data_IF_622984908410
#
_entry.id   IF_622984908410
#
_cell.length_a   1.000
_cell.length_b   1.000
_cell.length_c   1.000
_cell.angle_alpha   90.00
_cell.angle_beta   90.00
_cell.angle_gamma   90.00
#
_symmetry.space_group_name_H-M   'P 1'
#
loop_
_entity.id
_entity.type
_entity.pdbx_description
1 polymer ?
#
# COMPACT_ATOMS: atom_id res chain seq x y z
N UNK A 1 22.66 4.49 -4.23
CA UNK A 1 23.07 2.70 -3.96
C UNK A 1 21.98 2.00 -5.50
N UNK A 2 22.82 1.85 -6.03
CA UNK A 2 22.29 0.83 -7.96
C UNK A 2 21.43 -0.26 -7.24
N UNK A 3 19.88 -0.41 -7.39
CA UNK A 3 19.33 -1.13 -7.50
C UNK A 3 19.66 -2.36 -8.41
N UNK A 4 20.44 -3.41 -8.73
CA UNK A 4 20.78 -4.08 -9.47
C UNK A 4 19.33 -4.41 -10.74
N UNK A 5 19.29 -3.66 -11.76
CA UNK A 5 18.00 -3.74 -13.22
C UNK A 5 18.38 -5.23 -13.69
N UNK A 6 18.11 -6.53 -12.51
CA UNK A 6 17.21 -7.50 -12.86
C UNK A 6 15.70 -7.20 -13.23
N UNK A 7 15.58 -7.12 -14.39
CA UNK A 7 14.02 -7.05 -14.64
C UNK A 7 13.37 -8.09 -14.05
N UNK A 8 12.84 -7.85 -12.73
CA UNK A 8 11.97 -8.58 -11.99
C UNK A 8 10.73 -8.63 -12.45
N UNK A 9 9.50 -9.53 -12.89
CA UNK A 9 8.16 -9.43 -13.25
C UNK A 9 7.70 -8.97 -11.40
N UNK A 10 6.64 -8.46 -11.58
CA UNK A 10 5.61 -8.25 -10.61
C UNK A 10 5.73 -9.40 -9.79
N UNK A 11 5.07 -10.28 -10.36
CA UNK A 11 5.18 -11.56 -9.85
C UNK A 11 6.61 -12.56 -8.87
N UNK A 12 7.89 -11.69 -9.52
CA UNK A 12 8.86 -12.37 -8.50
C UNK A 12 8.58 -11.38 -7.17
N UNK A 13 8.12 -10.46 -7.01
CA UNK A 13 8.44 -9.33 -5.60
C UNK A 13 7.47 -10.52 -5.25
N UNK A 14 6.01 -10.31 -5.89
CA UNK A 14 5.36 -11.31 -4.47
C UNK A 14 5.43 -11.91 -4.10
N UNK A 15 6.38 -13.54 -4.82
CA UNK A 15 6.92 -14.63 -4.52
C UNK A 15 8.06 -14.04 -3.63
N UNK A 16 8.76 -13.59 -3.72
CA UNK A 16 9.91 -13.27 -2.98
C UNK A 16 9.15 -12.53 -1.62
N UNK A 17 8.76 -11.66 -1.40
CA UNK A 17 7.99 -11.15 -0.36
C UNK A 17 7.46 -12.04 0.53
N UNK A 18 7.13 -13.07 0.25
CA UNK A 18 6.26 -14.65 0.65
C UNK A 18 7.69 -15.75 1.08
N UNK A 19 8.29 -15.43 -0.01
CA UNK A 19 9.31 -17.01 0.89
C UNK A 19 10.70 -16.52 1.20
N UNK A 20 11.08 -15.35 1.03
CA UNK A 20 12.21 -14.64 1.65
C UNK A 20 12.24 -13.66 2.84
N UNK A 21 11.95 -14.06 3.92
CA UNK A 21 11.89 -13.07 5.12
C UNK A 21 12.93 -11.83 5.20
N UNK A 22 14.16 -12.51 4.70
CA UNK A 22 15.04 -10.91 5.10
C UNK A 22 14.97 -9.76 3.78
N UNK A 23 14.52 -10.44 2.82
CA UNK A 23 13.94 -9.82 1.60
C UNK A 23 12.77 -8.77 1.43
N UNK A 24 11.70 -9.60 2.64
CA UNK A 24 10.59 -8.63 3.11
C UNK A 24 11.11 -7.81 4.43
N UNK A 25 11.63 -8.12 5.16
CA UNK A 25 11.98 -6.99 6.25
C UNK A 25 12.63 -5.73 5.24
N UNK A 26 13.84 -6.72 4.68
CA UNK A 26 14.72 -4.88 4.04
C UNK A 26 14.03 -4.08 2.40
N UNK A 27 12.82 -4.72 2.51
CA UNK A 27 12.07 -4.21 1.19
C UNK A 27 11.11 -3.27 1.91
N UNK A 28 10.35 -3.28 3.22
CA UNK A 28 9.54 -2.68 4.07
C UNK A 28 10.10 -1.50 4.60
N UNK A 29 11.66 -1.72 5.28
CA UNK A 29 12.80 -0.52 5.87
C UNK A 29 12.64 0.22 4.55
N UNK A 30 13.33 -0.14 3.52
CA UNK A 30 13.74 0.64 2.45
C UNK A 30 12.64 2.03 2.02
N UNK A 31 11.38 0.84 1.65
CA UNK A 31 10.62 1.43 1.29
C UNK A 31 10.33 2.55 2.72
N UNK A 32 9.82 2.17 3.80
CA UNK A 32 9.54 3.38 5.00
C UNK A 32 10.21 4.13 4.66
N UNK A 33 11.54 4.01 4.60
CA UNK A 33 13.02 4.97 4.54
C UNK A 33 12.56 6.35 3.21
N UNK A 34 12.06 5.80 2.30
CA UNK A 34 11.78 6.36 0.79
C UNK A 34 10.94 7.42 0.89
N UNK A 35 9.42 6.91 1.38
CA UNK A 35 8.29 7.40 2.07
C UNK A 35 8.58 8.80 3.01
N UNK A 36 9.58 8.47 3.80
CA UNK A 36 9.47 9.43 5.11
C UNK A 36 10.94 10.38 4.55
N UNK A 37 11.62 10.00 3.61
CA UNK A 37 12.87 11.01 3.61
C UNK A 37 12.52 12.04 2.98
N UNK A 38 11.05 11.78 1.95
CA UNK A 38 10.31 13.19 1.23
C UNK A 38 10.29 13.84 1.80
N UNK A 39 9.82 14.24 3.35
CA UNK A 39 9.59 15.38 4.03
C UNK A 39 10.82 15.47 5.10
N UNK A 40 11.91 14.88 5.32
CA UNK A 40 12.90 14.97 6.02
C UNK A 40 12.81 14.77 7.40
N UNK A 41 12.42 13.31 6.92
CA UNK A 41 11.93 12.41 8.47
C UNK A 41 12.68 10.98 8.04
N UNK A 42 13.04 9.86 9.37
CA UNK A 42 13.47 8.43 9.18
C UNK A 42 12.54 7.75 9.86
N UNK A 43 11.79 6.49 9.56
CA UNK A 43 11.34 5.62 10.08
C UNK A 43 12.19 5.14 11.28
N UNK A 44 11.97 4.38 12.45
CA UNK A 44 12.06 3.63 13.26
C UNK A 44 11.28 2.47 13.42
N UNK A 45 11.92 1.56 13.00
CA UNK A 45 10.32 0.37 12.66
C UNK A 45 10.78 -0.68 14.15
N UNK A 46 9.76 -1.53 14.25
CA UNK A 46 10.26 -2.96 14.98
C UNK A 46 10.03 -3.59 13.86
N UNK A 47 11.65 -4.81 14.10
CA UNK A 47 11.64 -6.20 13.36
C UNK A 47 10.84 -7.01 13.64
N UNK A 48 10.38 -7.33 14.60
CA UNK A 48 9.70 -7.92 15.39
C UNK A 48 7.65 -8.15 14.81
N UNK A 49 7.46 -7.22 15.04
CA UNK A 49 6.50 -6.55 14.34
C UNK A 49 5.96 -6.53 12.74
N UNK A 50 7.31 -6.37 12.54
CA UNK A 50 7.34 -6.92 10.68
C UNK A 50 7.28 -8.37 10.46
N UNK A 51 7.57 -8.75 11.13
CA UNK A 51 8.29 -10.51 10.96
C UNK A 51 6.77 -11.01 11.26
N UNK A 52 5.79 -10.76 12.78
CA UNK A 52 4.26 -10.87 13.17
C UNK A 52 3.75 -10.48 12.06
N UNK A 53 3.88 -9.78 10.97
CA UNK A 53 3.08 -8.78 9.60
C UNK A 53 3.24 -9.62 9.01
N UNK A 54 3.94 -10.07 8.28
CA UNK A 54 4.63 -11.17 7.58
C UNK A 54 3.94 -12.43 7.53
N UNK A 55 4.29 -12.94 9.16
CA UNK A 55 3.63 -14.20 8.98
C UNK A 55 2.51 -14.65 8.98
N UNK A 56 0.86 -13.24 9.79
CA UNK A 56 -0.40 -13.35 9.62
C UNK A 56 -0.61 -12.78 8.37
N UNK A 57 0.28 -12.30 7.55
CA UNK A 57 -0.05 -11.96 6.06
C UNK A 57 -0.18 -13.18 4.74
N UNK A 58 1.03 -14.00 5.16
CA UNK A 58 1.43 -15.66 4.72
C UNK A 58 0.10 -16.71 5.02
N UNK A 59 -0.22 -16.74 6.61
CA UNK A 59 -1.22 -17.51 6.88
C UNK A 59 -2.31 -17.43 6.34
N UNK A 60 -3.08 -15.75 6.47
CA UNK A 60 -4.32 -15.58 5.59
C UNK A 60 -4.49 -15.62 4.42
N UNK A 61 -3.42 -15.84 3.44
CA UNK A 61 -3.44 -15.64 1.99
C UNK A 61 -3.31 -17.19 1.74
N UNK A 62 -2.81 -18.01 2.61
CA UNK A 62 -2.88 -19.64 2.39
C UNK A 62 -4.11 -20.07 2.81
N UNK A 63 -5.21 -19.41 3.46
CA UNK A 63 -6.55 -20.10 4.13
C UNK A 63 -7.49 -19.14 3.27
N UNK A 64 -7.06 -17.92 2.57
CA UNK A 64 -7.95 -18.09 1.38
C UNK A 64 -8.00 -18.43 -0.29
N UNK A 65 -6.57 -18.85 0.36
CA UNK A 65 -6.11 -19.51 -1.61
C UNK A 65 -7.25 -20.68 -1.73
N UNK A 66 -7.16 -21.54 -0.30
CA UNK A 66 -7.39 -22.79 0.17
C UNK A 66 -8.94 -23.15 -0.45
N UNK A 67 -9.40 -21.92 -0.40
CA UNK A 67 -11.51 -21.55 -0.26
C UNK A 67 -11.13 -20.62 -1.78
N UNK A 68 -11.18 -20.19 -2.96
CA UNK A 68 -10.59 -20.28 -4.03
C UNK A 68 -11.25 -20.47 -5.25
N UNK A 69 -12.70 -20.69 -5.75
CA UNK A 69 -13.15 -21.48 -6.29
C UNK A 69 -12.66 -21.66 -7.61
N UNK A 70 -12.11 -20.74 -7.88
CA UNK A 70 -11.13 -21.35 -9.66
C UNK A 70 -10.22 -22.08 -9.31
N UNK A 71 -9.28 -22.17 -8.02
CA UNK A 71 -8.49 -23.09 -8.03
C UNK A 71 -6.91 -22.47 -8.63
N UNK A 72 -7.18 -20.96 -9.12
CA UNK A 72 -6.10 -19.93 -9.22
C UNK A 72 -5.74 -19.43 -8.27
N UNK A 73 -4.19 -19.05 -8.65
CA UNK A 73 -3.35 -18.13 -7.42
C UNK A 73 -4.21 -16.88 -7.45
N UNK A 74 -3.98 -16.65 -6.09
CA UNK A 74 -4.06 -15.44 -5.86
C UNK A 74 -3.98 -14.23 -6.73
N UNK A 75 -5.13 -13.11 -7.03
CA UNK A 75 -4.72 -12.07 -7.52
C UNK A 75 -3.87 -10.99 -6.72
N UNK A 76 -3.14 -10.28 -7.45
CA UNK A 76 -2.05 -9.36 -7.03
C UNK A 76 -2.95 -8.46 -6.04
N UNK A 77 -4.25 -7.57 -6.01
CA UNK A 77 -4.95 -7.11 -5.63
C UNK A 77 -5.26 -7.74 -4.03
N UNK A 78 -5.61 -9.10 -4.05
CA UNK A 78 -5.56 -9.77 -2.98
C UNK A 78 -4.43 -9.70 -1.86
N UNK A 79 -3.53 -10.06 -2.44
CA UNK A 79 -2.08 -10.00 -2.03
C UNK A 79 -2.01 -8.97 -1.27
N UNK A 80 -2.09 -7.81 -1.97
CA UNK A 80 -1.79 -6.23 -1.40
C UNK A 80 -2.92 -5.76 -0.11
N UNK A 81 -3.83 -6.20 -0.33
CA UNK A 81 -5.22 -6.24 0.47
C UNK A 81 -4.98 -6.30 1.96
N UNK A 82 -4.75 -7.99 1.91
CA UNK A 82 -4.09 -8.57 2.82
C UNK A 82 -2.64 -8.09 3.96
N UNK A 83 -1.62 -7.66 2.77
CA UNK A 83 -0.84 -7.26 3.64
C UNK A 83 -0.85 -6.05 4.09
N UNK A 84 -1.78 -4.98 3.28
CA UNK A 84 -1.99 -3.78 3.86
C UNK A 84 -2.64 -3.96 5.41
N UNK A 85 -3.40 -4.60 5.30
CA UNK A 85 -4.26 -5.23 6.82
C UNK A 85 -3.26 -5.28 7.52
N UNK A 86 -2.77 -6.34 7.30
CA UNK A 86 -0.98 -6.85 8.57
C UNK A 86 -0.19 -5.90 8.62
N UNK A 87 -0.03 -4.95 7.96
CA UNK A 87 1.29 -4.33 8.41
C UNK A 87 0.49 -3.09 8.86
N UNK A 88 -0.54 -2.04 8.93
CA UNK A 88 -1.80 -1.48 9.45
C UNK A 88 -1.66 -1.96 10.90
N UNK A 89 -2.46 -3.39 11.00
CA UNK A 89 -2.50 -3.63 12.40
C UNK A 89 -1.74 -4.20 13.37
N UNK A 90 -0.25 -4.65 12.80
CA UNK A 90 0.90 -4.72 13.73
C UNK A 90 1.60 -3.33 13.77
N UNK A 91 1.76 -2.37 12.61
CA UNK A 91 2.07 -0.92 13.17
C UNK A 91 3.69 -1.16 13.50
N UNK A 92 4.15 -1.28 12.34
CA UNK A 92 5.73 -1.58 12.75
C UNK A 92 6.58 -0.74 12.63
N UNK A 93 6.05 0.48 12.42
CA UNK A 93 6.80 1.84 12.70
C UNK A 93 6.48 2.42 13.99
N UNK A 94 7.26 2.46 14.81
CA UNK A 94 7.22 2.86 16.45
C UNK A 94 7.47 4.23 16.27
N UNK A 95 8.40 5.19 15.88
CA UNK A 95 8.71 6.72 15.74
C UNK A 95 8.99 7.23 14.38
N UNK A 96 8.90 8.41 14.27
CA UNK A 96 9.51 9.18 12.75
C UNK A 96 10.15 10.44 13.68
N UNK A 97 11.82 10.36 13.14
CA UNK A 97 12.28 11.21 13.69
C UNK A 97 12.84 12.17 12.69
N UNK A 98 13.32 13.26 13.06
CA UNK A 98 13.45 14.52 12.02
C UNK A 98 14.72 14.17 12.00
N UNK A 99 15.51 13.71 10.31
CA UNK A 99 16.81 14.07 10.26
C UNK A 99 17.75 14.57 10.49
N UNK A 100 17.25 15.84 10.21
CA UNK A 100 18.07 17.30 11.09
C UNK A 100 17.27 18.22 12.09
N UNK A 101 17.35 18.24 13.20
CA UNK A 101 16.26 19.48 13.83
C UNK A 101 16.90 20.28 14.11
N UNK A 102 18.28 20.86 13.19
CA UNK A 102 18.51 22.11 12.90
C UNK A 102 17.71 22.83 11.68
N UNK A 103 17.07 22.03 10.69
CA UNK A 103 16.05 22.08 9.47
C UNK A 103 14.97 22.51 9.86
N UNK A 104 13.74 23.54 10.37
CA UNK A 104 12.24 22.81 10.26
C UNK A 104 12.02 22.37 9.12
N UNK A 105 10.57 21.67 9.65
CA UNK A 105 9.82 21.19 8.28
C UNK A 105 9.43 21.74 7.33
N UNK A 106 9.40 21.58 6.43
CA UNK A 106 8.65 22.00 5.05
C UNK A 106 7.07 21.82 5.22
N UNK A 107 6.45 22.40 6.49
CA UNK A 107 5.05 22.61 6.03
C UNK A 107 3.87 22.93 5.46
N UNK A 108 4.71 23.86 4.44
CA UNK A 108 3.74 24.40 3.28
C UNK A 108 3.28 23.44 1.99
N UNK A 109 2.16 23.50 1.46
CA UNK A 109 2.24 23.11 -0.41
C UNK A 109 1.96 21.55 -0.13
N UNK A 110 2.23 20.76 -1.08
CA UNK A 110 2.18 19.19 -0.93
C UNK A 110 3.21 18.39 0.09
N UNK A 111 4.28 18.99 0.72
CA UNK A 111 5.20 18.54 1.46
C UNK A 111 4.61 18.37 2.69
N UNK A 112 4.49 19.93 3.18
CA UNK A 112 3.34 19.99 4.57
C UNK A 112 1.92 19.16 4.30
N UNK A 113 1.52 18.56 3.62
CA UNK A 113 -0.06 17.53 3.67
C UNK A 113 1.14 15.99 3.64
N UNK A 114 1.85 15.99 3.10
CA UNK A 114 2.37 14.75 3.04
C UNK A 114 3.04 14.44 4.82
N UNK A 115 3.70 15.32 5.04
CA UNK A 115 4.19 15.26 6.19
C UNK A 115 3.02 15.07 7.43
N UNK A 116 1.75 15.61 7.16
CA UNK A 116 0.77 15.16 8.14
C UNK A 116 0.26 14.33 8.22
N UNK A 117 0.33 13.53 7.08
CA UNK A 117 -0.12 11.73 7.21
C UNK A 117 1.00 10.98 7.39
N UNK A 118 1.85 11.58 7.26
CA UNK A 118 3.29 10.20 8.06
C UNK A 118 2.97 10.65 9.66
N UNK A 119 3.23 12.10 9.79
CA UNK A 119 3.00 12.19 11.50
C UNK A 119 1.90 11.69 12.37
N UNK A 120 0.71 11.81 11.64
CA UNK A 120 -0.69 11.25 12.12
C UNK A 120 -1.28 10.04 12.05
N UNK A 121 -0.21 9.39 10.60
CA UNK A 121 -0.98 7.89 10.23
C UNK A 121 -0.24 7.08 9.64
N UNK A 122 1.13 7.19 9.99
CA UNK A 122 2.44 6.25 9.23
C UNK A 122 2.49 5.07 8.75
N UNK A 123 1.65 4.04 10.03
CA UNK A 123 1.57 2.76 9.87
C UNK A 123 0.55 2.31 8.50
N UNK A 124 -0.73 3.17 8.70
CA UNK A 124 -1.94 3.52 7.84
C UNK A 124 -1.28 3.98 6.44
N UNK A 125 -0.70 5.08 6.54
CA UNK A 125 -0.12 5.28 5.33
C UNK A 125 0.94 4.32 4.81
N UNK A 126 2.31 4.00 5.59
CA UNK A 126 3.01 3.14 4.63
C UNK A 126 2.42 1.88 4.56
N UNK A 127 1.24 0.92 5.06
CA UNK A 127 0.51 -0.20 4.37
C UNK A 127 -0.28 -0.12 3.35
N UNK A 128 -1.02 1.79 3.14
CA UNK A 128 -1.05 2.01 1.86
C UNK A 128 -1.00 2.13 0.65
N UNK A 129 0.38 2.66 1.43
CA UNK A 129 1.33 2.75 -0.24
C UNK A 129 2.15 1.11 -0.59
N UNK A 130 2.03 0.61 0.35
CA UNK A 130 3.09 -0.81 0.22
C UNK A 130 2.40 -2.01 -0.51
N UNK A 131 0.63 -1.32 -0.54
CA UNK A 131 0.00 -2.21 -1.31
C UNK A 131 -0.26 -1.48 -2.51
N UNK A 132 -0.33 -0.13 -2.79
CA UNK A 132 -0.59 0.40 -4.00
C UNK A 132 0.70 0.61 -4.96
N UNK A 133 1.88 0.26 -4.46
CA UNK A 133 3.18 -0.03 -5.26
C UNK A 133 3.07 -1.67 -5.92
N UNK A 134 2.56 -2.55 -4.60
CA UNK A 134 2.51 -3.81 -5.35
C UNK A 134 1.41 -4.19 -6.29
N UNK A 135 0.36 -3.24 -6.32
CA UNK A 135 -0.47 -3.34 -7.47
C UNK A 135 -0.08 -2.86 -8.65
N UNK A 136 0.58 -1.76 -8.38
CA UNK A 136 1.25 -0.80 -9.62
C UNK A 136 2.25 -1.49 -10.41
N UNK A 137 3.03 -1.83 -9.85
CA UNK A 137 4.22 -3.11 -10.71
C UNK A 137 3.31 -3.90 -11.64
N UNK A 138 2.59 -4.39 -11.10
CA UNK A 138 1.45 -5.60 -11.95
C UNK A 138 0.84 -5.25 -12.94
N UNK A 139 0.31 -3.59 -12.90
CA UNK A 139 -0.57 -2.93 -13.97
C UNK A 139 0.17 -2.31 -15.18
N UNK A 140 1.64 -2.48 -14.98
CA UNK A 140 2.62 -2.43 -16.09
C UNK A 140 2.45 -1.30 -17.08
N UNK A 141 1.42 -0.38 -17.26
CA UNK A 141 1.23 0.89 -17.61
C UNK A 141 1.73 2.61 -17.16
N UNK A 142 2.83 2.08 -16.26
CA UNK A 142 3.66 3.19 -15.92
C UNK A 142 2.27 4.68 -15.09
N UNK A 143 1.33 4.01 -15.10
CA UNK A 143 0.16 4.48 -14.15
C UNK A 143 -0.25 4.55 -12.87
N UNK A 144 0.56 4.09 -11.47
CA UNK A 144 0.29 4.87 -10.35
C UNK A 144 -0.65 5.72 -10.63
N UNK A 145 -1.70 5.35 -10.13
CA UNK A 145 -3.02 6.32 -9.55
C UNK A 145 -2.43 7.84 -9.17
N UNK A 146 -3.24 8.72 -9.51
CA UNK A 146 -2.65 10.21 -8.57
C UNK A 146 -3.95 9.74 -7.79
N UNK A 147 -3.63 10.20 -6.15
CA UNK A 147 -4.36 9.69 -5.14
C UNK A 147 -4.36 11.35 -4.39
N UNK A 148 -5.40 12.21 -4.80
CA UNK A 148 -5.34 13.20 -3.86
C UNK A 148 -5.27 13.10 -2.10
N UNK A 149 -4.48 14.51 -1.98
CA UNK A 149 -4.28 13.96 -0.38
C UNK A 149 -5.64 13.75 0.70
N UNK A 150 -6.91 14.40 0.31
CA UNK A 150 -7.98 14.14 0.99
C UNK A 150 -8.15 12.95 1.08
N UNK A 151 -8.41 12.59 0.28
CA UNK A 151 -8.20 10.40 0.09
C UNK A 151 -7.48 9.80 0.72
N UNK A 152 -6.77 10.32 0.82
CA UNK A 152 -5.26 9.66 1.53
C UNK A 152 -5.68 9.79 3.02
N UNK A 153 -5.89 11.08 3.14
CA UNK A 153 -6.13 11.38 4.89
C UNK A 153 -7.60 10.52 5.42
N UNK A 154 -8.75 10.39 4.25
CA UNK A 154 -10.15 9.40 4.91
C UNK A 154 -9.36 8.36 4.57
N UNK A 155 -8.69 7.95 3.71
CA UNK A 155 -8.65 6.11 3.81
C UNK A 155 -7.60 6.00 4.88
N UNK A 156 -6.79 6.77 5.54
CA UNK A 156 -5.61 6.83 6.90
C UNK A 156 -6.26 6.82 7.84
N UNK A 157 -7.26 7.34 8.26
CA UNK A 157 -8.23 7.63 9.37
C UNK A 157 -9.41 6.46 9.53
N UNK A 158 -10.01 5.86 8.64
CA UNK A 158 -11.11 4.71 8.30
C UNK A 158 -10.18 3.77 8.50
N UNK A 159 -9.16 3.42 7.82
CA UNK A 159 -8.27 2.63 8.40
C UNK A 159 -7.67 2.11 9.98
N UNK A 160 -7.56 3.11 10.70
CA UNK A 160 -6.98 3.52 11.90
C UNK A 160 -7.94 2.66 12.92
N UNK A 161 -9.33 2.28 12.94
CA UNK A 161 -10.35 1.78 13.59
C UNK A 161 -10.03 0.16 13.38
N UNK A 162 -9.23 -0.47 12.63
CA UNK A 162 -8.72 -1.70 12.14
C UNK A 162 -9.78 -2.43 12.45
N UNK A 163 -10.48 -1.93 11.62
CA UNK A 163 -12.15 -3.15 11.30
C UNK A 163 -12.11 -3.23 10.03
N UNK A 164 -11.51 -2.37 9.35
CA UNK A 164 -11.72 -2.41 7.66
C UNK A 164 -11.46 -3.71 7.93
N UNK A 165 -11.76 -4.77 6.62
CA UNK A 165 -11.41 -5.91 6.23
C UNK A 165 -10.82 -5.76 4.95
N UNK A 166 -9.80 -7.13 4.75
CA UNK A 166 -9.05 -7.32 3.48
C UNK A 166 -9.69 -6.81 2.25
N UNK A 167 -11.11 -7.51 2.50
CA UNK A 167 -11.90 -7.50 1.45
C UNK A 167 -12.48 -5.65 0.88
N UNK A 168 -12.59 -5.06 1.89
CA UNK A 168 -12.94 -3.89 1.36
C UNK A 168 -11.34 -2.76 0.60
N UNK A 169 -10.15 -3.31 1.41
CA UNK A 169 -9.14 -2.62 0.96
C UNK A 169 -8.72 -3.16 -0.63
N UNK A 170 -8.93 -4.74 -0.89
CA UNK A 170 -9.47 -4.58 -2.36
C UNK A 170 -9.85 -4.29 -3.30
N UNK A 171 -11.16 -4.31 -2.62
CA UNK A 171 -11.92 -3.20 -3.47
C UNK A 171 -11.97 -1.76 -4.07
N UNK A 172 -11.21 -1.58 -3.06
CA UNK A 172 -10.32 0.23 -3.02
C UNK A 172 -9.25 0.05 -3.90
N UNK A 173 -8.32 -0.73 -4.07
CA UNK A 173 -7.01 -1.38 -4.80
C UNK A 173 -7.69 -1.38 -6.13
N UNK A 174 -8.52 -2.57 -6.32
CA UNK A 174 -9.17 -2.38 -7.44
C UNK A 174 -9.94 -1.26 -8.04
N UNK A 175 -10.58 -0.58 -7.32
CA UNK A 175 -10.94 0.71 -7.78
C UNK A 175 -10.23 1.78 -8.74
N UNK A 176 -8.98 1.60 -7.90
CA UNK A 176 -7.94 2.89 -8.43
C UNK A 176 -6.88 2.54 -9.62
N UNK A 177 -7.10 1.39 -10.01
CA UNK A 177 -7.08 0.70 -11.45
C UNK A 177 -7.67 0.39 -12.39
N UNK A 178 -8.54 -0.05 -12.03
CA UNK A 178 -9.63 -0.67 -12.97
C UNK A 178 -11.13 0.93 -13.35
N UNK A 179 -11.12 1.75 -12.63
CA UNK A 179 -11.91 2.95 -13.07
C UNK A 179 -11.43 3.39 -14.52
N UNK A 180 -10.20 3.63 -14.62
CA UNK A 180 -9.86 4.06 -15.81
C UNK A 180 -10.69 2.85 -17.27
N UNK A 181 -11.76 2.21 -16.99
CA UNK A 181 -11.66 1.96 -18.47
C UNK A 181 -13.03 1.04 -18.25
N UNK A 182 -13.64 2.35 -17.60
CA UNK A 182 -15.39 1.84 -17.60
C UNK A 182 -15.74 3.27 -18.15
N UNK A 183 -16.40 2.91 -19.53
CA UNK A 183 -17.12 3.67 -20.57
C UNK A 183 -18.34 3.25 -20.11
N UNK A 184 -18.43 4.00 -19.11
CA UNK A 184 -20.12 3.90 -18.79
C UNK A 184 -20.40 5.40 -18.67
N UNK A 185 -21.36 6.16 -19.14
CA UNK A 185 -22.70 5.48 -20.26
C UNK A 185 -22.83 5.41 -21.69
N UNK A 186 -22.83 3.90 -22.28
CA UNK A 186 -23.18 4.84 -23.86
C UNK A 186 -24.32 5.22 -23.80
N UNK A 187 -24.68 6.34 -24.94
CA UNK A 187 -25.34 7.23 -24.67
C UNK A 187 -27.30 6.57 -24.64
N UNK A 188 -27.05 5.71 -25.10
CA UNK A 188 -28.39 4.97 -24.90
C UNK A 188 -28.64 4.74 -23.39
N UNK A 189 -27.99 5.29 -22.17
CA UNK A 189 -28.53 4.58 -20.73
C UNK A 189 -28.82 6.16 -20.25
N UNK A 190 -28.11 7.27 -21.01
CA UNK A 190 -28.35 8.63 -20.64
C UNK A 190 -29.90 9.10 -21.21
N UNK A 191 -29.94 8.68 -22.54
CA UNK A 191 -31.55 8.17 -23.12
C UNK A 191 -32.67 8.04 -22.43
N UNK A 192 -32.05 6.94 -21.90
CA UNK A 192 -32.95 6.52 -20.97
C UNK A 192 -33.58 7.11 -19.61
N UNK A 193 -32.90 8.11 -19.33
CA UNK A 193 -33.09 8.43 -18.26
C UNK A 193 -33.86 10.19 -18.05
N UNK A 194 -33.62 10.75 -19.68
CA UNK A 194 -34.49 11.33 -20.07
C UNK A 194 -35.78 11.21 -20.87
N UNK A 195 -36.34 9.73 -21.03
CA UNK A 195 -37.92 9.86 -21.20
C UNK A 195 -38.83 9.37 -20.05
#
# INVERSE_FOLDING_TARGET
>A
MSISKDVRTPKDIVLRLKNDRDYFIDYIEKFSVFITHSVGYKPSLSRQYLEDARRAWIDDISRVSDREMSGEELDHFKHASHLCFWLRRMGPILEVLQIDPGIPPDTVGDKGKELELILKYRNEYLAFQVGLFMCGDFEADDKHPKIDHDYLLTFCHFMRYKHVSPHAIFLIYKSLFVAKEVPYFSESYLEMIDA
#
